data_IF_828263469721
#
_entry.id   IF_828263469721
#
_cell.length_a   1.000
_cell.length_b   1.000
_cell.length_c   1.000
_cell.angle_alpha   90.00
_cell.angle_beta   90.00
_cell.angle_gamma   90.00
#
_symmetry.space_group_name_H-M   'P 1'
#
loop_
_entity.id
_entity.type
_entity.pdbx_description
1 polymer ?
#
# COMPACT_ATOMS: atom_id res chain seq x y z
N UNK A 1 69.70 14.60 20.71
CA UNK A 1 68.64 15.40 20.16
C UNK A 1 68.87 14.95 18.69
N UNK A 2 67.61 14.72 17.96
CA UNK A 2 66.84 13.78 16.92
C UNK A 2 66.67 12.54 16.96
N UNK A 3 65.84 12.02 17.46
CA UNK A 3 65.13 10.93 17.63
C UNK A 3 63.78 10.62 17.93
N UNK A 4 63.21 11.21 18.79
CA UNK A 4 61.71 11.57 19.19
C UNK A 4 60.85 12.60 18.80
N UNK A 5 60.73 12.47 17.79
CA UNK A 5 59.87 13.47 16.37
C UNK A 5 59.44 12.96 15.48
N UNK A 6 59.23 11.55 15.66
CA UNK A 6 58.41 10.76 14.30
C UNK A 6 57.39 9.74 14.74
N UNK A 7 56.81 9.59 16.27
CA UNK A 7 56.21 9.27 16.95
C UNK A 7 54.47 10.35 17.03
N UNK A 8 54.57 11.07 16.48
CA UNK A 8 53.64 12.47 16.66
C UNK A 8 52.63 12.24 15.03
N UNK A 9 52.92 11.29 13.77
CA UNK A 9 52.19 11.37 13.00
C UNK A 9 51.40 10.67 12.11
N UNK A 10 51.51 9.01 13.27
CA UNK A 10 50.38 8.11 13.50
C UNK A 10 49.02 7.96 14.04
N UNK A 11 48.75 8.92 14.71
CA UNK A 11 47.65 9.58 15.38
C UNK A 11 46.26 10.47 14.79
N UNK A 12 46.63 10.01 13.74
CA UNK A 12 45.55 11.04 12.41
C UNK A 12 45.51 10.17 11.38
N UNK A 13 45.13 9.51 11.15
CA UNK A 13 44.77 8.28 10.14
C UNK A 13 42.89 7.89 10.95
N UNK A 14 42.35 7.83 10.09
CA UNK A 14 40.85 7.37 9.49
C UNK A 14 40.32 6.73 10.96
N UNK A 15 39.57 7.62 11.46
CA UNK A 15 38.22 6.91 12.21
C UNK A 15 37.18 8.27 12.03
N UNK A 16 37.01 8.60 10.51
CA UNK A 16 35.87 9.13 10.24
C UNK A 16 34.79 7.89 9.67
N UNK A 17 34.40 7.26 10.84
CA UNK A 17 33.34 5.82 10.90
C UNK A 17 32.63 7.03 9.97
N UNK A 18 32.22 7.27 8.59
CA UNK A 18 31.10 7.41 7.95
C UNK A 18 29.72 6.42 8.28
N UNK A 19 29.27 7.12 9.31
CA UNK A 19 27.91 6.20 9.44
C UNK A 19 27.41 6.17 8.25
N UNK A 20 28.03 5.91 7.17
CA UNK A 20 26.50 5.10 6.50
C UNK A 20 25.94 3.90 7.04
N UNK A 21 24.90 4.26 8.74
CA UNK A 21 23.44 3.67 8.31
C UNK A 21 23.08 2.70 7.58
N UNK A 22 23.70 1.95 7.12
CA UNK A 22 22.75 0.34 6.83
C UNK A 22 21.27 0.83 7.84
N UNK A 23 19.98 1.59 7.55
CA UNK A 23 19.09 1.64 8.01
C UNK A 23 18.95 -0.01 8.14
N UNK A 24 18.96 -1.03 8.76
CA UNK A 24 18.54 -2.27 8.84
C UNK A 24 17.20 -1.82 9.04
N UNK A 25 16.34 -1.60 8.33
CA UNK A 25 14.20 -1.92 8.64
C UNK A 25 14.25 -2.81 8.89
N UNK A 26 14.60 -3.01 10.43
CA UNK A 26 13.68 -3.77 11.31
C UNK A 26 12.32 -4.55 10.28
N UNK A 27 11.33 -5.22 10.13
CA UNK A 27 10.26 -5.23 9.56
C UNK A 27 9.40 -5.16 10.33
N UNK A 28 8.89 -4.00 10.16
CA UNK A 28 8.25 -3.04 10.71
C UNK A 28 6.51 -3.04 10.13
N UNK A 29 5.50 -2.72 11.15
CA UNK A 29 4.53 -2.28 10.30
C UNK A 29 3.65 -1.23 10.54
N UNK A 30 2.50 -1.70 10.57
CA UNK A 30 1.30 -0.31 10.58
C UNK A 30 2.06 1.13 10.33
N UNK A 31 1.38 1.94 11.16
CA UNK A 31 1.75 3.49 10.84
C UNK A 31 3.44 3.81 10.90
N UNK A 32 4.27 2.86 11.86
CA UNK A 32 5.35 3.18 11.70
C UNK A 32 6.30 2.71 10.85
N UNK A 33 5.62 2.11 9.88
CA UNK A 33 6.35 1.57 8.36
C UNK A 33 5.12 1.77 7.63
N UNK A 34 4.92 2.99 7.13
CA UNK A 34 3.68 3.41 6.03
C UNK A 34 2.51 2.75 5.81
N UNK A 35 1.82 1.86 7.12
CA UNK A 35 0.88 1.18 6.99
C UNK A 35 1.23 -0.37 6.15
N UNK A 36 2.14 -0.52 6.68
CA UNK A 36 2.78 -1.84 6.06
C UNK A 36 2.14 -3.00 6.69
N UNK A 37 1.34 -4.31 6.29
CA UNK A 37 1.07 -5.37 6.59
C UNK A 37 2.08 -6.33 7.16
N UNK A 38 1.25 -7.40 8.21
CA UNK A 38 2.46 -8.34 8.55
C UNK A 38 2.03 -9.45 7.31
N UNK A 39 3.21 -10.27 7.26
CA UNK A 39 2.69 -11.41 7.03
C UNK A 39 1.48 -12.46 7.07
N UNK A 40 1.35 -13.32 6.87
CA UNK A 40 -0.17 -14.43 7.13
C UNK A 40 -1.06 -13.98 8.10
N UNK A 41 -1.42 -13.27 8.39
CA UNK A 41 -2.59 -12.48 9.06
C UNK A 41 -2.36 -12.75 10.84
N UNK A 42 -1.12 -12.22 10.23
CA UNK A 42 -0.10 -11.79 12.18
C UNK A 42 -0.35 -10.58 12.20
N UNK A 43 -0.90 -9.98 13.79
CA UNK A 43 -0.78 -9.27 13.82
C UNK A 43 -0.15 -8.22 14.15
N UNK A 44 -0.11 -6.74 13.82
CA UNK A 44 0.60 -5.61 13.86
C UNK A 44 0.27 -4.93 15.35
N UNK A 45 1.12 -5.17 16.37
CA UNK A 45 1.03 -4.21 17.73
C UNK A 45 1.23 -2.80 17.79
N UNK A 46 0.95 -2.00 18.68
CA UNK A 46 0.73 -0.81 18.50
C UNK A 46 2.19 -0.10 18.08
N UNK A 47 2.94 -0.97 18.48
CA UNK A 47 4.43 -0.15 18.54
C UNK A 47 5.15 -0.58 17.19
N UNK A 48 4.22 -1.76 16.07
CA UNK A 48 4.51 -1.96 14.73
C UNK A 48 5.21 -3.17 14.33
N UNK A 49 5.31 -3.95 15.54
CA UNK A 49 5.98 -4.94 15.31
C UNK A 49 4.89 -6.20 14.88
N UNK A 50 5.21 -7.39 14.22
CA UNK A 50 4.38 -8.66 13.87
C UNK A 50 4.55 -9.58 14.49
N UNK A 51 3.24 -10.42 14.88
CA UNK A 51 3.55 -11.44 15.88
C UNK A 51 1.66 -11.74 16.50
N UNK A 52 1.64 -12.73 17.21
CA UNK A 52 0.58 -13.30 17.88
C UNK A 52 0.69 -12.74 19.27
N UNK A 53 -0.44 -13.46 19.92
CA UNK A 53 -0.86 -13.51 21.04
C UNK A 53 -0.75 -12.25 21.85
N UNK A 54 -1.70 -11.70 23.01
CA UNK A 54 -2.19 -10.94 23.70
C UNK A 54 -1.45 -9.41 23.47
N UNK A 55 0.08 -9.68 23.58
CA UNK A 55 0.83 -8.42 22.84
C UNK A 55 0.23 -8.15 21.59
N UNK A 56 0.39 -8.40 20.96
CA UNK A 56 0.25 -8.19 19.33
C UNK A 56 -1.20 -7.94 18.80
N UNK A 57 -2.42 -9.09 19.61
CA UNK A 57 -3.53 -8.68 18.75
C UNK A 57 -4.70 -8.78 19.57
N UNK A 58 -4.21 -8.34 21.04
CA UNK A 58 -5.51 -7.64 21.86
C UNK A 58 -5.86 -6.03 21.56
N UNK A 59 -6.93 -5.64 22.56
CA UNK A 59 -7.30 -4.47 21.69
C UNK A 59 -6.16 -3.64 22.64
N UNK A 60 -5.88 -4.54 24.03
CA UNK A 60 -4.60 -3.76 24.72
C UNK A 60 -3.51 -3.41 24.27
N UNK A 61 -3.00 -4.12 23.47
CA UNK A 61 -1.53 -4.36 22.35
C UNK A 61 -1.79 -3.13 21.45
N UNK A 62 -3.15 -2.36 21.14
CA UNK A 62 -3.45 -1.20 20.43
C UNK A 62 -3.14 -2.15 19.02
N UNK A 63 -3.40 -3.16 18.55
CA UNK A 63 -3.44 -3.99 17.13
C UNK A 63 -3.92 -3.08 15.87
N UNK A 64 -3.11 -3.52 15.10
CA UNK A 64 -3.20 -1.92 14.03
C UNK A 64 -3.91 -2.55 12.72
N UNK A 65 -3.49 -4.35 12.48
CA UNK A 65 -3.59 -4.27 11.37
C UNK A 65 -3.03 -6.30 11.41
N UNK A 66 -3.88 -7.40 10.69
CA UNK A 66 -3.92 -8.77 11.17
C UNK A 66 -5.06 -9.06 11.59
N UNK A 67 -4.79 -10.11 12.21
CA UNK A 67 -5.99 -10.85 13.02
C UNK A 67 -6.29 -10.75 14.66
N UNK A 68 -6.36 -8.95 14.55
CA UNK A 68 -6.99 -8.53 15.95
C UNK A 68 -7.96 -9.05 16.65
N UNK A 69 -7.75 -9.34 17.91
CA UNK A 69 -9.18 -9.78 18.64
C UNK A 69 -10.42 -8.84 18.91
N UNK A 70 -9.93 -7.74 18.32
CA UNK A 70 -11.58 -6.40 18.00
C UNK A 70 -11.12 -6.12 16.33
N UNK A 71 -12.29 -6.60 15.43
CA UNK A 71 -12.13 -6.79 13.88
C UNK A 71 -12.71 -5.30 13.80
N UNK A 72 -11.87 -4.65 13.05
CA UNK A 72 -11.95 -3.12 12.64
C UNK A 72 -13.16 -3.10 12.08
N UNK A 73 -13.16 -1.88 12.13
CA UNK A 73 -15.31 -1.23 11.40
C UNK A 73 -14.70 -0.76 9.96
N UNK A 74 -15.58 -1.47 9.22
CA UNK A 74 -15.13 -1.26 7.77
C UNK A 74 -16.62 -0.19 6.92
N UNK A 75 -16.63 -0.15 5.70
CA UNK A 75 -17.65 0.06 5.30
C UNK A 75 -18.85 1.31 5.27
N UNK A 76 -20.11 0.86 4.91
CA UNK A 76 -20.76 2.65 5.17
C UNK A 76 -20.87 3.02 6.26
N UNK A 77 -20.40 2.27 7.73
CA UNK A 77 -20.39 2.50 8.91
C UNK A 77 -19.08 2.78 9.25
N UNK A 78 -18.21 3.07 8.60
CA UNK A 78 -16.32 3.71 8.71
C UNK A 78 -16.04 4.91 7.88
N UNK A 79 -17.36 5.24 7.03
CA UNK A 79 -16.75 6.24 5.89
C UNK A 79 -16.75 5.66 4.54
N UNK A 80 -16.57 4.43 4.88
CA UNK A 80 -16.16 3.39 3.09
C UNK A 80 -14.64 3.09 3.39
N UNK A 81 -14.53 2.85 4.62
CA UNK A 81 -13.32 2.61 5.18
C UNK A 81 -12.93 1.02 4.50
N UNK A 82 -12.02 0.47 3.97
CA UNK A 82 -11.44 -0.93 3.74
C UNK A 82 -10.51 -1.77 4.30
N UNK A 83 -11.05 -2.47 4.64
CA UNK A 83 -10.45 -3.99 5.49
C UNK A 83 -8.45 -4.00 5.20
N UNK A 84 -8.16 -4.04 6.16
CA UNK A 84 -6.35 -4.41 5.87
C UNK A 84 -6.55 -5.66 5.85
N UNK A 85 -5.37 -6.57 5.22
CA UNK A 85 -5.22 -7.64 4.64
C UNK A 85 -6.34 -8.45 4.55
N UNK A 86 -6.63 -7.63 2.83
CA UNK A 86 -7.67 -7.98 1.97
C UNK A 86 -8.82 -8.85 2.76
N UNK A 87 -9.41 -8.99 4.35
CA UNK A 87 -10.41 -9.39 4.91
C UNK A 87 -11.53 -8.46 4.41
N UNK A 88 -12.78 -9.80 4.01
CA UNK A 88 -13.99 -9.12 4.02
C UNK A 88 -14.31 -8.05 4.91
N UNK A 89 -15.10 -6.64 4.43
CA UNK A 89 -15.90 -6.18 4.81
C UNK A 89 -17.83 -6.61 4.86
N UNK A 90 -17.89 -7.12 6.21
CA UNK A 90 -19.22 -7.76 6.42
C UNK A 90 -20.46 -6.38 6.45
N UNK A 91 -22.01 -6.71 6.20
CA UNK A 91 -22.78 -5.83 6.06
C UNK A 91 -22.85 -4.97 7.18
N UNK A 92 -22.51 -5.67 8.73
CA UNK A 92 -22.24 -4.95 9.76
C UNK A 92 -21.21 -4.22 9.94
N UNK A 93 -20.08 -4.06 9.13
CA UNK A 93 -18.95 -2.99 8.81
C UNK A 93 -17.90 -3.44 9.72
N UNK A 94 -17.83 -4.39 9.94
CA UNK A 94 -16.58 -5.34 10.39
C UNK A 94 -15.97 -6.06 9.45
N UNK A 95 -14.45 -5.83 9.57
CA UNK A 95 -13.43 -6.87 8.82
C UNK A 95 -13.06 -8.27 9.41
N UNK A 96 -13.16 -9.43 8.35
CA UNK A 96 -13.06 -10.85 8.62
C UNK A 96 -12.89 -11.64 7.65
N UNK A 97 -13.18 -13.09 7.61
CA UNK A 97 -13.19 -13.95 7.07
C UNK A 97 -14.49 -14.91 7.40
N UNK A 98 -14.95 -15.87 6.19
CA UNK A 98 -15.85 -16.71 6.32
C UNK A 98 -16.97 -16.07 5.89
N UNK A 99 -18.23 -16.98 5.90
CA UNK A 99 -19.92 -16.56 5.31
C UNK A 99 -20.00 -15.21 5.99
N UNK A 100 -19.86 -14.99 7.50
CA UNK A 100 -20.55 -13.81 8.37
C UNK A 100 -19.79 -13.01 7.48
N UNK A 101 -18.58 -12.75 6.55
CA UNK A 101 -18.20 -11.42 6.27
C UNK A 101 -18.05 -11.74 4.86
N UNK A 102 -17.88 -12.75 4.31
CA UNK A 102 -17.52 -12.69 2.52
C UNK A 102 -18.56 -13.01 1.89
N UNK A 103 -19.94 -13.19 2.07
CA UNK A 103 -21.06 -13.98 1.66
C UNK A 103 -21.64 -12.85 0.87
N UNK A 104 -21.79 -12.84 -0.23
CA UNK A 104 -22.47 -11.71 -1.18
C UNK A 104 -23.99 -11.39 -0.38
N UNK A 105 -24.60 -12.82 -0.47
CA UNK A 105 -25.97 -13.06 0.12
C UNK A 105 -26.09 -12.34 1.50
N UNK A 106 -25.18 -12.23 2.34
CA UNK A 106 -25.38 -11.25 3.37
C UNK A 106 -24.87 -10.18 3.62
N UNK A 107 -24.76 -9.67 2.42
CA UNK A 107 -24.50 -8.10 2.30
C UNK A 107 -23.21 -7.58 2.76
N UNK A 108 -22.19 -8.74 1.94
CA UNK A 108 -20.66 -8.25 2.15
C UNK A 108 -20.24 -6.77 0.87
N UNK A 109 -19.44 -6.04 2.12
CA UNK A 109 -19.44 -4.52 1.29
C UNK A 109 -18.12 -4.52 0.30
N UNK A 110 -16.96 -4.85 0.74
CA UNK A 110 -15.42 -4.99 -0.34
C UNK A 110 -14.87 -6.24 0.70
N UNK A 111 -13.47 -6.20 -0.20
CA UNK A 111 -12.83 -7.33 -0.35
C UNK A 111 -13.45 -8.64 -1.11
N UNK A 112 -12.29 -9.77 -0.36
CA UNK A 112 -12.81 -10.64 -1.68
C UNK A 112 -14.40 -11.31 -0.91
N UNK A 113 -15.40 -10.75 -1.40
CA UNK A 113 -16.68 -11.12 -1.61
C UNK A 113 -17.05 -12.17 -2.45
N UNK A 114 -17.77 -13.43 -1.92
CA UNK A 114 -18.22 -14.10 -2.73
C UNK A 114 -19.09 -13.99 -3.95
N UNK A 115 -19.89 -12.93 -3.95
CA UNK A 115 -20.72 -12.20 -4.70
C UNK A 115 -19.67 -11.55 -5.70
N UNK A 116 -19.77 -11.77 -6.75
CA UNK A 116 -19.22 -11.35 -8.04
C UNK A 116 -19.41 -9.25 -8.02
N UNK A 117 -18.15 -8.48 -7.82
CA UNK A 117 -17.98 -6.78 -7.39
C UNK A 117 -18.49 -6.20 -8.73
N UNK A 118 -19.61 -5.95 -8.98
CA UNK A 118 -20.00 -5.66 -10.33
C UNK A 118 -19.05 -4.03 -10.77
N UNK A 119 -18.08 -3.28 -11.77
CA UNK A 119 -17.62 -2.59 -11.45
C UNK A 119 -17.56 -1.99 -13.13
N UNK A 120 -16.76 -0.39 -13.40
CA UNK A 120 -16.31 0.07 -14.79
C UNK A 120 -18.18 0.41 -15.53
N UNK A 121 -18.02 0.20 -16.89
CA UNK A 121 -18.93 0.93 -17.24
C UNK A 121 -20.31 0.10 -17.77
N UNK A 122 -20.33 -1.40 -16.79
CA UNK A 122 -21.29 -2.38 -16.95
C UNK A 122 -21.92 -1.57 -15.01
N UNK A 123 -21.14 -0.77 -14.40
CA UNK A 123 -21.42 -0.12 -13.30
C UNK A 123 -21.35 1.14 -13.09
N UNK A 124 -21.77 1.87 -13.95
CA UNK A 124 -21.56 3.66 -13.99
C UNK A 124 -20.24 3.97 -13.80
N UNK A 125 -19.18 3.06 -14.18
CA UNK A 125 -17.93 3.84 -14.38
C UNK A 125 -17.22 3.45 -12.92
N UNK A 126 -17.85 2.50 -11.65
CA UNK A 126 -17.39 2.00 -10.41
C UNK A 126 -16.24 1.35 -10.23
N UNK A 127 -15.19 2.01 -9.57
CA UNK A 127 -14.09 1.61 -9.45
C UNK A 127 -14.19 0.45 -8.33
N UNK A 128 -13.03 -0.97 -8.75
CA UNK A 128 -13.02 -1.91 -8.09
C UNK A 128 -12.15 -1.28 -6.74
N UNK A 129 -12.42 -1.86 -5.22
CA UNK A 129 -11.87 -1.80 -4.13
C UNK A 129 -10.70 -2.33 -4.16
N UNK A 130 -9.70 -1.93 -3.24
CA UNK A 130 -8.10 -2.52 -2.75
C UNK A 130 -8.12 -2.36 -4.25
N UNK A 131 -7.66 -1.58 -5.09
CA UNK A 131 -7.01 -1.50 -6.66
C UNK A 131 -7.07 -2.69 -6.91
N UNK A 132 -7.77 -3.70 -7.10
CA UNK A 132 -8.26 -4.79 -8.24
C UNK A 132 -8.62 -4.15 -9.26
N UNK A 133 -8.09 -5.26 -10.06
CA UNK A 133 -8.40 -5.00 -11.75
C UNK A 133 -9.91 -5.08 -11.96
N UNK A 134 -10.67 -4.03 -12.58
CA UNK A 134 -12.76 -4.76 -13.16
C UNK A 134 -11.93 -5.29 -14.61
N UNK A 135 -12.23 -6.57 -14.50
CA UNK A 135 -12.08 -6.82 -15.95
C UNK A 135 -12.97 -6.38 -17.23
N UNK A 136 -12.26 -6.86 -18.03
CA UNK A 136 -13.76 -6.21 -19.52
C UNK A 136 -15.37 -6.50 -19.78
N UNK A 137 -15.33 -7.68 -18.50
CA UNK A 137 -16.55 -8.09 -18.57
C UNK A 137 -17.08 -7.08 -17.52
N UNK A 138 -16.36 -6.25 -16.96
CA UNK A 138 -17.06 -5.30 -15.61
C UNK A 138 -17.13 -6.20 -14.35
N UNK A 139 -16.40 -6.71 -13.56
CA UNK A 139 -16.04 -7.48 -12.42
C UNK A 139 -14.87 -7.46 -12.01
N UNK A 140 -15.09 -7.07 -10.42
CA UNK A 140 -13.52 -7.14 -9.91
C UNK A 140 -12.61 -8.08 -9.49
N UNK A 141 -11.25 -8.25 -9.59
CA UNK A 141 -10.90 -9.29 -9.22
C UNK A 141 -9.12 -9.56 -9.29
N UNK A 142 -7.91 -10.09 -9.06
CA UNK A 142 -7.22 -10.58 -9.65
C UNK A 142 -6.62 -11.53 -10.88
N UNK A 143 -5.81 -11.52 -11.15
CA UNK A 143 -5.54 -12.36 -12.22
C UNK A 143 -5.12 -12.09 -13.84
N UNK A 144 -5.06 -12.68 -14.76
CA UNK A 144 -4.98 -12.55 -16.31
C UNK A 144 -6.19 -12.07 -16.60
N UNK A 145 -6.84 -12.92 -15.96
CA UNK A 145 -8.86 -12.22 -16.49
C UNK A 145 -9.07 -11.29 -16.54
N UNK A 146 -8.78 -10.22 -15.08
CA UNK A 146 -9.18 -9.14 -14.97
C UNK A 146 -8.62 -7.83 -14.83
N UNK A 147 -7.02 -8.34 -14.96
CA UNK A 147 -5.97 -7.53 -14.88
C UNK A 147 -5.43 -6.92 -16.13
N UNK A 148 -5.77 -8.41 -17.28
CA UNK A 148 -5.14 -8.48 -18.60
C UNK A 148 -6.07 -7.53 -19.95
N UNK A 149 -5.92 -8.06 -20.48
CA UNK A 149 -6.42 -7.46 -22.26
C UNK A 149 -7.43 -6.37 -21.97
N UNK A 150 -8.23 -5.42 -22.04
CA UNK A 150 -9.11 -4.50 -21.80
C UNK A 150 -9.63 -4.32 -20.59
N UNK A 151 -8.83 -4.68 -19.38
CA UNK A 151 -8.92 -3.79 -18.08
C UNK A 151 -9.17 -2.74 -18.24
N UNK A 152 -10.35 -2.03 -17.10
CA UNK A 152 -10.83 -0.84 -17.47
C UNK A 152 -10.65 -0.16 -16.74
N UNK A 153 -10.11 -0.36 -14.92
CA UNK A 153 -9.73 0.34 -14.73
C UNK A 153 -8.56 -0.39 -13.21
N UNK A 154 -8.32 -0.22 -12.25
CA UNK A 154 -7.32 -1.03 -11.31
C UNK A 154 -5.93 -1.82 -11.46
N UNK A 155 -5.61 -2.52 -11.05
CA UNK A 155 -4.10 -2.42 -11.37
C UNK A 155 -3.53 -3.16 -12.42
N UNK A 156 -4.40 -2.89 -13.59
CA UNK A 156 -4.13 -3.17 -14.86
C UNK A 156 -2.83 -3.78 -15.49
N UNK A 157 -2.85 -4.79 -16.22
CA UNK A 157 -1.20 -5.45 -16.08
C UNK A 157 -0.41 -4.73 -17.55
N UNK A 158 -1.42 -4.21 -18.70
CA UNK A 158 -1.52 -3.41 -19.77
C UNK A 158 -1.04 -1.77 -19.32
N UNK A 159 0.09 -1.82 -20.01
CA UNK A 159 0.02 -0.39 -19.45
C UNK A 159 -0.14 0.03 -20.80
N UNK A 160 -1.47 1.30 -20.42
CA UNK A 160 -2.05 2.34 -21.33
C UNK A 160 -1.22 3.48 -21.32
N UNK A 161 -0.44 3.78 -22.49
CA UNK A 161 0.06 5.31 -22.29
C UNK A 161 -0.59 6.80 -21.97
N UNK A 162 0.04 7.41 -20.79
CA UNK A 162 -1.09 9.05 -20.28
C UNK A 162 0.60 10.05 -20.82
N UNK A 163 -0.55 10.87 -20.21
CA UNK A 163 -0.19 12.61 -20.61
C UNK A 163 0.20 13.21 -21.64
N UNK A 164 0.89 13.94 -22.06
CA UNK A 164 1.57 14.60 -23.18
C UNK A 164 2.04 13.64 -24.76
N UNK A 165 2.24 12.39 -24.30
CA UNK A 165 2.49 11.28 -25.01
C UNK A 165 1.35 10.74 -25.42
N UNK A 166 0.08 11.40 -25.10
CA UNK A 166 -1.28 10.11 -24.92
C UNK A 166 -2.27 11.43 -25.11
N UNK A 167 -2.33 12.30 -25.57
CA UNK A 167 -3.47 13.38 -25.94
C UNK A 167 -3.94 13.49 -25.12
N UNK A 168 -3.12 14.09 -23.55
CA UNK A 168 -3.60 14.14 -22.31
C UNK A 168 -4.13 12.93 -21.72
N UNK A 169 -4.13 11.93 -21.97
CA UNK A 169 -5.19 10.93 -21.57
C UNK A 169 -4.43 10.38 -19.88
N UNK A 170 -5.79 10.61 -18.80
CA UNK A 170 -5.42 10.66 -17.68
C UNK A 170 -5.21 8.80 -16.92
N UNK A 171 -4.54 8.63 -15.96
CA UNK A 171 -4.69 7.13 -15.66
C UNK A 171 -5.73 7.24 -14.83
N UNK A 172 -6.31 5.73 -14.35
CA UNK A 172 -7.69 5.65 -13.72
C UNK A 172 -6.78 5.44 -12.37
N UNK A 173 -8.13 5.63 -11.09
CA UNK A 173 -7.90 5.47 -9.82
C UNK A 173 -7.00 6.48 -8.91
N UNK A 174 -6.87 7.44 -10.02
CA UNK A 174 -6.10 8.54 -9.35
C UNK A 174 -4.59 8.36 -9.30
N UNK A 175 -4.03 6.85 -10.02
CA UNK A 175 -2.89 6.93 -10.17
C UNK A 175 -2.05 8.38 -11.10
N UNK A 176 -1.03 8.11 -10.88
CA UNK A 176 0.36 9.70 -11.31
C UNK A 176 0.43 8.97 -12.76
N UNK A 177 0.78 10.26 -13.65
CA UNK A 177 0.94 9.96 -14.71
C UNK A 177 2.40 10.14 -15.01
N UNK A 178 3.58 9.65 -14.74
CA UNK A 178 4.73 9.64 -14.95
C UNK A 178 5.61 10.52 -16.16
N UNK A 179 6.86 11.31 -15.95
CA UNK A 179 7.05 11.87 -16.87
C UNK A 179 7.07 11.09 -18.42
N UNK A 180 7.40 9.95 -17.89
CA UNK A 180 7.13 9.17 -19.14
C UNK A 180 6.19 8.66 -20.08
N UNK A 181 5.04 9.24 -19.19
CA UNK A 181 3.78 8.77 -19.71
C UNK A 181 3.47 7.57 -19.78
N UNK A 182 3.97 7.31 -18.11
CA UNK A 182 3.37 5.58 -17.57
C UNK A 182 2.63 6.12 -16.41
N UNK A 183 1.46 4.89 -16.26
CA UNK A 183 0.31 5.24 -15.47
C UNK A 183 0.96 4.04 -13.51
N UNK A 184 1.30 5.08 -12.69
CA UNK A 184 1.69 4.31 -11.28
C UNK A 184 1.72 4.60 -10.04
N UNK A 185 2.10 4.26 -8.96
CA UNK A 185 2.48 4.85 -7.83
C UNK A 185 3.86 4.75 -7.50
N UNK A 186 4.71 5.67 -6.67
CA UNK A 186 5.60 5.56 -6.34
C UNK A 186 6.31 6.89 -6.75
N UNK A 187 7.36 7.27 -6.16
CA UNK A 187 8.23 8.31 -6.59
C UNK A 187 8.48 8.71 -8.20
N UNK A 188 8.96 7.71 -8.85
CA UNK A 188 8.94 7.34 -10.21
C UNK A 188 8.05 8.10 -11.29
N UNK A 189 6.60 7.64 -10.65
CA UNK A 189 5.47 8.16 -11.45
C UNK A 189 4.61 9.33 -10.70
N UNK A 190 4.66 9.46 -9.19
CA UNK A 190 4.37 10.81 -8.59
C UNK A 190 5.09 12.01 -8.51
N UNK A 191 6.65 11.74 -8.49
CA UNK A 191 7.30 12.65 -8.05
C UNK A 191 7.73 13.75 -9.06
N UNK A 192 8.84 14.20 -9.48
CA UNK A 192 9.42 15.62 -10.24
C UNK A 192 8.55 15.29 -11.42
N UNK A 193 7.40 16.22 -12.11
CA UNK A 193 7.43 16.10 -13.44
C UNK A 193 6.19 15.19 -13.71
N UNK A 194 5.67 14.98 -12.88
CA UNK A 194 4.39 14.15 -12.76
C UNK A 194 3.46 14.42 -13.66
N UNK A 195 2.39 14.97 -14.76
CA UNK A 195 1.74 15.21 -15.00
C UNK A 195 0.37 15.23 -14.91
N UNK A 196 -0.14 14.40 -14.46
CA UNK A 196 -1.83 14.34 -14.12
C UNK A 196 -2.20 13.59 -12.96
N UNK A 197 -3.01 12.98 -12.18
CA UNK A 197 -3.45 12.15 -11.06
C UNK A 197 -2.45 12.89 -9.63
N UNK A 198 -2.32 12.14 -8.65
CA UNK A 198 -1.65 11.81 -7.14
C UNK A 198 -0.45 12.47 -7.08
N UNK A 199 -0.21 13.40 -7.90
CA UNK A 199 1.77 13.90 -8.36
C UNK A 199 1.60 14.71 -6.72
N UNK A 200 3.31 14.21 -6.25
CA UNK A 200 3.70 14.86 -4.92
C UNK A 200 4.03 16.13 -4.96
N UNK A 201 3.58 16.80 -4.13
CA UNK A 201 3.83 17.96 -3.29
C UNK A 201 4.73 18.56 -3.31
N UNK A 202 5.90 19.25 -3.27
CA UNK A 202 7.02 19.66 -2.44
C UNK A 202 7.33 18.81 -0.98
N UNK A 203 6.04 19.52 -0.20
CA UNK A 203 5.88 18.92 1.10
C UNK A 203 5.81 17.61 1.66
N UNK A 204 5.11 17.29 0.37
CA UNK A 204 5.28 15.35 1.04
C UNK A 204 6.81 14.44 0.63
N UNK A 205 7.76 15.01 -0.44
CA UNK A 205 9.09 14.87 -1.01
C UNK A 205 9.88 14.55 0.54
N UNK A 206 9.94 15.51 1.15
CA UNK A 206 10.48 15.75 2.53
C UNK A 206 9.87 14.49 3.15
N UNK A 207 8.93 14.13 3.32
CA UNK A 207 8.90 12.51 4.24
C UNK A 207 9.12 11.72 3.83
N UNK A 208 8.91 11.29 2.65
CA UNK A 208 9.30 9.58 1.88
C UNK A 208 10.53 9.13 2.01
N UNK A 209 11.52 10.13 2.64
CA UNK A 209 12.35 9.61 2.64
C UNK A 209 12.88 8.46 3.46
N UNK A 210 12.24 7.92 4.42
CA UNK A 210 12.38 7.12 5.81
C UNK A 210 12.63 5.62 5.83
N UNK A 211 12.26 4.91 4.68
CA UNK A 211 12.62 3.54 4.36
C UNK A 211 12.18 2.98 3.01
N UNK A 212 13.24 3.17 2.40
CA UNK A 212 12.68 2.16 1.54
C UNK A 212 14.23 1.58 1.09
N UNK A 213 13.48 -0.17 0.83
CA UNK A 213 14.64 -1.41 0.94
C UNK A 213 15.90 -1.01 0.05
#
# INVERSE_FOLDING_TARGET
>A
MKGLLLCALALAFAMVTTHAQLQYCEKRCGKQADGMECPNNLCCSKDGYCGLGVNYCSPAAGCQSGACSDNKICGAQAGGALCPNNHCCSSGGRCGYGSEYCSGSRGCQSGPCWADLKCGHLANGKQCPNNLCCSQHGYCGLGPEFCGVRCQNGACSMDRPCGNKANGARCTNNYCCSPNGSCGLGKDYCGTGCQSGACYTPSFLANILKCVP
#
